data_IF_409967845072
#
_entry.id   IF_409967845072
#
_cell.length_a   1.000
_cell.length_b   1.000
_cell.length_c   1.000
_cell.angle_alpha   90.00
_cell.angle_beta   90.00
_cell.angle_gamma   90.00
#
_symmetry.space_group_name_H-M   'P 1'
#
loop_
_entity.id
_entity.type
_entity.pdbx_description
1 polymer ?
#
# COMPACT_ATOMS: atom_id res chain seq x y z
N UNK A 1 -24.02 2.83 2.28
CA UNK A 1 -22.23 2.46 2.54
C UNK A 1 -22.56 3.45 0.99
N UNK A 2 -21.42 4.51 0.80
CA UNK A 2 -20.84 5.28 -0.01
C UNK A 2 -19.84 4.58 -0.36
N UNK A 3 -19.27 3.23 -1.12
CA UNK A 3 -18.41 2.91 -1.94
C UNK A 3 -17.73 4.18 -2.63
N UNK A 4 -16.04 3.92 -2.85
CA UNK A 4 -15.42 5.15 -3.82
C UNK A 4 -15.80 4.47 -5.04
N UNK A 5 -15.49 5.69 -5.65
CA UNK A 5 -16.61 5.72 -7.16
C UNK A 5 -15.52 4.54 -8.00
N UNK A 6 -16.03 3.88 -9.11
CA UNK A 6 -15.35 2.94 -9.75
C UNK A 6 -14.76 4.10 -11.48
N UNK A 7 -13.42 3.82 -11.63
CA UNK A 7 -13.09 4.77 -13.19
C UNK A 7 -12.97 3.68 -14.04
N UNK A 8 -13.73 4.04 -15.06
CA UNK A 8 -13.62 2.80 -16.09
C UNK A 8 -12.69 2.83 -17.08
N UNK A 9 -11.55 1.52 -17.05
CA UNK A 9 -10.35 1.94 -17.66
C UNK A 9 -10.59 0.69 -18.87
N UNK A 10 -9.86 0.86 -20.04
CA UNK A 10 -10.15 0.33 -21.34
C UNK A 10 -9.16 -0.68 -21.11
N UNK A 11 -9.33 -1.49 -22.10
CA UNK A 11 -8.26 -2.96 -22.25
C UNK A 11 -7.29 -2.27 -22.80
N UNK A 12 -6.05 -2.43 -22.79
CA UNK A 12 -4.50 -2.06 -23.17
C UNK A 12 -3.42 -2.74 -23.51
N UNK A 13 -2.61 -2.53 -24.12
CA UNK A 13 -1.14 -3.04 -23.76
C UNK A 13 -0.41 -1.95 -23.48
N UNK A 14 1.15 -2.30 -22.61
CA UNK A 14 1.48 -1.64 -21.70
C UNK A 14 2.97 -2.29 -21.15
N UNK A 15 3.78 -1.51 -21.37
CA UNK A 15 5.43 -2.00 -20.55
C UNK A 15 5.43 -2.23 -19.20
N UNK A 16 5.69 -3.01 -18.99
CA UNK A 16 5.38 -3.31 -17.02
C UNK A 16 6.92 -3.34 -16.73
N UNK A 17 7.09 -2.70 -15.58
CA UNK A 17 8.48 -2.56 -15.30
C UNK A 17 9.46 -1.62 -15.49
N UNK A 18 10.58 -1.72 -14.79
CA UNK A 18 11.59 -0.90 -15.11
C UNK A 18 13.13 -1.60 -14.93
N UNK A 19 14.07 -1.09 -15.61
CA UNK A 19 15.56 -1.19 -15.57
C UNK A 19 16.45 -0.49 -14.63
N UNK A 20 16.50 0.69 -14.65
CA UNK A 20 16.71 1.79 -14.38
C UNK A 20 16.98 1.83 -12.75
N UNK A 21 16.24 1.23 -11.93
CA UNK A 21 16.23 1.32 -10.30
C UNK A 21 16.84 -0.05 -9.23
N UNK A 22 15.25 -0.64 -9.17
CA UNK A 22 15.54 -1.53 -8.65
C UNK A 22 15.85 -3.01 -9.59
N UNK A 23 16.05 -4.22 -8.73
CA UNK A 23 16.72 -5.63 -9.42
C UNK A 23 14.67 -5.99 -9.92
N UNK A 24 14.37 -5.88 -8.77
CA UNK A 24 13.04 -6.49 -8.99
C UNK A 24 12.01 -5.84 -9.63
N UNK A 25 12.02 -4.94 -10.39
CA UNK A 25 11.61 -4.22 -11.21
C UNK A 25 11.56 -4.69 -12.42
N UNK A 26 12.92 -5.40 -12.74
CA UNK A 26 12.76 -6.01 -14.01
C UNK A 26 12.81 -7.51 -14.08
N UNK A 27 12.50 -8.21 -15.35
CA UNK A 27 12.56 -7.26 -16.58
C UNK A 27 11.49 -6.68 -17.07
N UNK A 28 11.78 -5.55 -17.91
CA UNK A 28 10.58 -5.08 -18.77
C UNK A 28 9.82 -5.97 -19.69
N UNK A 29 8.68 -5.64 -19.52
CA UNK A 29 8.13 -6.88 -20.61
C UNK A 29 6.39 -6.37 -20.92
N UNK A 30 5.93 -6.62 -22.21
CA UNK A 30 4.60 -6.30 -22.53
C UNK A 30 3.62 -7.10 -22.21
N UNK A 31 2.56 -6.20 -21.61
CA UNK A 31 1.61 -7.01 -20.29
C UNK A 31 0.13 -6.23 -20.82
N UNK A 32 -0.76 -7.29 -21.42
CA UNK A 32 -2.65 -7.06 -22.01
C UNK A 32 -2.71 -7.07 -20.49
N UNK A 33 -3.69 -6.14 -20.55
CA UNK A 33 -4.71 -6.25 -19.53
C UNK A 33 -6.41 -6.09 -20.06
N UNK A 34 -7.58 -6.56 -19.74
CA UNK A 34 -8.69 -6.38 -20.35
C UNK A 34 -9.20 -5.25 -19.47
N UNK A 35 -10.35 -4.64 -20.27
CA UNK A 35 -11.08 -3.60 -19.52
C UNK A 35 -11.56 -3.76 -18.18
N UNK A 36 -11.35 -3.06 -17.21
CA UNK A 36 -11.85 -3.04 -15.83
C UNK A 36 -11.85 -1.82 -15.42
N UNK A 37 -12.91 -1.87 -14.18
CA UNK A 37 -12.90 -0.36 -13.20
C UNK A 37 -12.25 -0.38 -12.28
N UNK A 38 -11.59 0.64 -11.77
CA UNK A 38 -10.67 0.64 -10.73
C UNK A 38 -11.38 1.70 -9.68
N UNK A 39 -10.94 1.31 -8.20
CA UNK A 39 -11.48 3.00 -7.38
C UNK A 39 -10.86 3.66 -7.78
N UNK A 40 -11.03 5.13 -7.63
CA UNK A 40 -10.71 6.48 -7.52
C UNK A 40 -9.06 6.74 -7.03
N UNK A 41 -9.29 5.95 -5.78
CA UNK A 41 -8.77 5.76 -4.38
C UNK A 41 -8.46 5.14 -3.30
N UNK A 42 -7.65 4.78 -2.69
CA UNK A 42 -7.29 3.97 -1.66
C UNK A 42 -8.89 3.88 -0.76
N UNK A 43 -9.21 2.57 0.15
CA UNK A 43 -10.28 2.35 0.49
C UNK A 43 -9.80 3.23 2.14
N UNK A 44 -10.98 3.92 2.26
CA UNK A 44 -10.86 5.08 3.25
C UNK A 44 -10.77 4.25 4.49
N UNK A 45 -10.91 5.42 5.94
CA UNK A 45 -10.94 4.65 7.32
C UNK A 45 -12.54 4.91 7.71
N UNK A 46 -13.13 5.85 7.08
CA UNK A 46 -14.58 5.81 7.20
C UNK A 46 -15.40 4.56 6.59
N UNK A 47 -14.48 4.21 4.91
CA UNK A 47 -15.35 2.79 4.25
C UNK A 47 -15.05 1.90 4.87
N UNK A 48 -13.57 1.14 5.55
CA UNK A 48 -13.53 0.34 6.36
C UNK A 48 -13.92 0.29 7.66
N UNK A 49 -14.33 1.30 8.30
CA UNK A 49 -15.36 1.46 9.56
C UNK A 49 -16.78 0.66 9.29
N UNK A 50 -17.51 1.36 8.23
CA UNK A 50 -18.84 0.64 7.97
C UNK A 50 -18.27 -0.80 7.18
N UNK A 51 -18.11 -1.78 6.70
CA UNK A 51 -17.23 -2.68 6.41
C UNK A 51 -17.32 -3.72 7.74
N UNK A 52 -16.87 -3.40 8.61
CA UNK A 52 -16.38 -3.62 10.12
C UNK A 52 -17.74 -3.39 10.99
N UNK A 53 -18.36 -2.71 10.98
CA UNK A 53 -19.73 -2.10 11.49
C UNK A 53 -20.54 -3.13 11.22
N UNK A 54 -20.66 -3.74 9.44
CA UNK A 54 -21.86 -4.45 8.91
C UNK A 54 -21.48 -5.72 9.61
N UNK A 55 -20.39 -6.20 9.34
CA UNK A 55 -20.01 -7.98 9.69
C UNK A 55 -19.45 -8.25 10.81
N UNK A 56 -19.06 -7.03 11.63
CA UNK A 56 -18.30 -7.68 12.80
C UNK A 56 -16.63 -8.18 12.56
N UNK A 57 -16.24 -7.63 11.40
CA UNK A 57 -14.97 -8.27 10.59
C UNK A 57 -13.90 -8.24 12.01
N UNK A 58 -12.91 -8.71 12.22
CA UNK A 58 -11.66 -8.93 13.17
C UNK A 58 -10.76 -8.86 12.18
N UNK A 59 -9.94 -8.20 12.18
CA UNK A 59 -8.48 -7.74 11.40
C UNK A 59 -7.54 -8.77 11.89
N UNK A 60 -6.21 -8.82 10.82
CA UNK A 60 -5.60 -9.60 11.64
C UNK A 60 -4.41 -9.18 13.27
N UNK A 61 -4.58 -8.06 12.86
CA UNK A 61 -3.96 -7.39 13.79
C UNK A 61 -4.56 -7.23 15.08
N UNK A 62 -5.53 -7.47 15.44
CA UNK A 62 -6.44 -7.53 16.65
C UNK A 62 -6.49 -9.15 16.54
N UNK A 63 -6.61 -10.27 16.34
CA UNK A 63 -6.57 -10.74 16.61
C UNK A 63 -5.35 -12.18 17.07
N UNK A 64 -5.56 -12.97 18.53
CA UNK A 64 -4.28 -13.48 18.57
C UNK A 64 -3.31 -14.21 17.65
N UNK A 65 -2.61 -14.01 18.12
CA UNK A 65 -1.11 -14.94 17.39
C UNK A 65 -1.18 -16.26 17.69
N UNK A 66 -0.92 -17.15 16.84
CA UNK A 66 -0.59 -18.74 16.99
C UNK A 66 0.79 -18.76 17.08
N UNK A 67 0.52 -19.38 18.17
CA UNK A 67 2.21 -19.57 19.26
C UNK A 67 2.74 -20.58 17.53
N UNK A 68 1.96 -21.17 16.96
CA UNK A 68 2.87 -22.84 16.47
C UNK A 68 3.22 -22.01 14.80
N UNK A 69 3.03 -20.65 14.36
CA UNK A 69 3.19 -19.94 13.16
C UNK A 69 4.69 -19.05 13.69
N UNK A 70 4.76 -19.05 14.98
CA UNK A 70 5.86 -17.84 15.65
C UNK A 70 7.00 -18.57 16.08
N UNK A 71 7.72 -19.82 15.78
CA UNK A 71 8.56 -20.64 16.84
C UNK A 71 9.34 -20.03 16.83
N UNK A 72 9.53 -19.71 18.44
CA UNK A 72 10.54 -19.40 19.27
C UNK A 72 10.34 -17.81 19.75
N UNK A 73 8.92 -17.41 19.07
CA UNK A 73 8.56 -16.10 19.84
C UNK A 73 8.18 -16.58 21.27
N UNK A 74 8.45 -15.19 22.30
CA UNK A 74 7.91 -15.33 23.83
C UNK A 74 6.35 -15.13 23.95
N UNK A 75 5.51 -15.88 25.00
CA UNK A 75 4.41 -15.54 24.88
C UNK A 75 4.07 -13.65 25.05
N UNK A 76 4.68 -12.90 25.56
CA UNK A 76 5.00 -12.00 25.64
C UNK A 76 5.04 -10.75 24.37
N UNK A 77 5.37 -11.44 23.11
CA UNK A 77 5.16 -10.78 22.07
C UNK A 77 4.34 -11.38 21.09
N UNK A 78 3.67 -12.40 21.67
CA UNK A 78 2.60 -13.28 20.78
C UNK A 78 0.82 -12.31 21.50
N UNK A 79 1.06 -11.19 21.23
CA UNK A 79 0.08 -10.39 21.84
C UNK A 79 -0.88 -9.67 20.26
N UNK A 80 -1.55 -9.43 19.92
CA UNK A 80 -2.11 -8.95 19.10
C UNK A 80 -1.99 -7.39 18.98
N UNK A 81 -1.58 -6.77 18.01
CA UNK A 81 -1.08 -5.69 17.54
C UNK A 81 -0.27 -5.75 15.72
N UNK A 82 0.66 -4.91 15.49
CA UNK A 82 0.60 -4.13 14.42
C UNK A 82 2.45 -3.63 14.83
N UNK A 83 3.06 -3.59 13.27
CA UNK A 83 4.40 -2.55 13.03
C UNK A 83 4.08 -1.26 13.03
N UNK A 84 4.10 -0.77 14.11
CA UNK A 84 4.34 1.05 14.09
C UNK A 84 5.82 1.57 13.43
N UNK A 85 5.70 2.14 12.85
CA UNK A 85 6.72 3.15 12.78
C UNK A 85 6.76 4.64 13.41
N UNK A 86 8.21 4.73 13.78
CA UNK A 86 8.39 5.76 14.87
C UNK A 86 9.38 6.19 14.34
N UNK A 87 9.95 7.38 14.23
CA UNK A 87 10.77 8.30 13.84
C UNK A 87 11.98 8.60 14.84
N UNK A 88 13.29 8.29 14.41
CA UNK A 88 14.43 8.31 15.53
C UNK A 88 14.68 9.20 15.96
N UNK A 89 15.47 9.77 16.70
CA UNK A 89 16.22 11.15 17.44
C UNK A 89 16.99 11.72 16.66
N UNK A 90 17.86 10.69 15.78
CA UNK A 90 18.36 11.48 14.69
C UNK A 90 18.86 10.09 13.91
N UNK A 91 20.30 10.77 12.88
CA UNK A 91 20.52 9.37 11.49
C UNK A 91 20.66 7.98 12.19
N UNK A 92 20.21 7.09 11.38
CA UNK A 92 20.46 6.19 11.65
C UNK A 92 21.11 4.87 10.81
N UNK A 93 21.60 3.95 10.89
CA UNK A 93 21.53 2.95 9.40
C UNK A 93 20.57 2.51 8.84
N UNK A 94 20.57 2.71 7.96
CA UNK A 94 19.22 2.79 6.67
C UNK A 94 19.28 1.26 6.41
N UNK A 95 19.98 0.51 6.74
CA UNK A 95 19.66 -1.05 6.71
C UNK A 95 19.66 -1.71 7.65
N UNK A 96 18.97 -1.01 8.19
CA UNK A 96 18.10 -1.91 9.61
C UNK A 96 17.18 -1.06 9.96
N UNK A 97 16.25 -1.14 9.07
CA UNK A 97 14.80 -0.89 8.82
C UNK A 97 14.43 -1.19 10.81
N UNK A 98 14.65 -2.04 11.55
CA UNK A 98 14.20 -2.49 12.73
C UNK A 98 14.36 -0.96 14.13
N UNK A 99 15.20 0.33 13.64
CA UNK A 99 15.30 1.44 14.18
C UNK A 99 13.94 2.30 14.21
N UNK A 100 13.44 1.81 13.10
CA UNK A 100 12.27 2.81 12.72
C UNK A 100 10.61 1.79 13.04
N UNK A 101 10.94 0.52 12.91
CA UNK A 101 9.93 -0.26 12.72
C UNK A 101 9.44 -0.64 14.83
N UNK A 102 8.33 -0.92 14.96
CA UNK A 102 8.35 -1.55 16.62
C UNK A 102 7.17 -2.24 16.12
N UNK A 103 6.97 -3.12 17.02
CA UNK A 103 5.78 -3.96 17.05
C UNK A 103 5.18 -3.50 18.32
N UNK A 104 3.66 -2.88 18.15
CA UNK A 104 3.37 -2.45 18.87
C UNK A 104 2.10 -3.05 19.96
N UNK A 105 1.88 -3.64 20.85
CA UNK A 105 0.69 -4.13 21.04
C UNK A 105 -0.44 -3.51 20.94
N UNK A 106 -1.85 -4.13 20.45
CA UNK A 106 -2.98 -3.19 20.22
C UNK A 106 -3.23 -2.27 19.57
N UNK A 107 -1.85 -2.21 18.49
CA UNK A 107 -2.24 -1.36 17.49
C UNK A 107 -2.92 -2.00 16.18
N UNK A 108 -3.81 -1.00 15.61
CA UNK A 108 -4.98 -2.08 14.64
C UNK A 108 -5.24 -0.67 13.83
N UNK A 109 -6.39 -1.01 13.15
CA UNK A 109 -6.66 0.18 11.94
C UNK A 109 -7.85 0.98 12.93
N UNK A 110 -8.54 0.75 14.31
CA UNK A 110 -9.04 1.78 14.63
C UNK A 110 -7.54 2.57 15.71
N UNK A 111 -6.89 1.97 16.01
CA UNK A 111 -5.69 2.43 16.70
C UNK A 111 -4.36 2.23 15.83
N UNK A 112 -3.77 3.21 15.10
CA UNK A 112 -3.05 2.81 13.89
C UNK A 112 -1.75 3.00 14.53
N UNK A 113 -1.44 4.11 15.76
CA UNK A 113 0.17 4.08 16.48
C UNK A 113 -0.19 3.61 18.18
N UNK A 114 -1.04 2.29 17.94
CA UNK A 114 -0.97 2.25 19.19
C UNK A 114 -2.40 2.04 20.38
N UNK A 115 -3.17 2.28 21.63
CA UNK A 115 -3.75 1.80 22.35
C UNK A 115 -4.30 3.61 22.58
N UNK A 116 -3.22 4.36 22.59
CA UNK A 116 -3.37 6.03 22.76
C UNK A 116 -3.98 6.87 21.48
N UNK A 117 -3.73 5.94 20.19
CA UNK A 117 -4.16 6.67 18.89
C UNK A 117 -5.75 6.28 18.41
N UNK A 118 -6.28 7.65 17.78
CA UNK A 118 -7.53 7.14 17.11
C UNK A 118 -8.14 7.06 16.29
N UNK A 119 -8.71 7.39 15.22
CA UNK A 119 -8.85 7.61 13.99
C UNK A 119 -10.00 8.39 13.47
N UNK A 120 -10.31 9.64 15.07
CA UNK A 120 -11.31 10.34 14.51
C UNK A 120 -11.21 11.64 13.59
N UNK A 121 -10.24 11.92 13.58
CA UNK A 121 -9.47 13.29 12.29
C UNK A 121 -9.48 12.09 11.16
N UNK A 122 -9.41 11.22 10.69
CA UNK A 122 -8.83 10.19 9.61
C UNK A 122 -9.64 9.55 8.98
N UNK A 123 -10.86 10.02 9.00
CA UNK A 123 -12.00 9.67 8.22
C UNK A 123 -11.73 9.50 6.74
N UNK A 124 -10.99 10.34 6.11
CA UNK A 124 -10.98 10.81 4.66
C UNK A 124 -9.40 10.10 4.32
N UNK A 125 -8.79 9.64 5.48
CA UNK A 125 -7.37 8.82 5.09
C UNK A 125 -7.27 7.43 4.56
N UNK A 126 -6.52 7.19 3.58
CA UNK A 126 -6.48 5.64 3.14
C UNK A 126 -6.61 4.71 4.57
N UNK A 127 -6.91 3.68 4.37
CA UNK A 127 -7.07 3.15 6.05
C UNK A 127 -6.00 2.29 5.80
N UNK A 128 -5.39 2.09 6.86
CA UNK A 128 -3.77 1.47 7.38
C UNK A 128 -4.14 0.57 8.55
N UNK A 129 -2.83 -0.41 8.67
CA UNK A 129 -3.09 -1.06 9.89
C UNK A 129 -3.88 -2.01 9.41
N UNK A 130 -3.82 -2.94 7.94
CA UNK A 130 -4.88 -4.00 7.51
C UNK A 130 -3.66 -4.58 6.74
N UNK A 131 -3.55 -6.16 6.81
CA UNK A 131 -3.47 -7.04 6.34
C UNK A 131 -3.83 -7.54 4.84
N UNK A 132 -3.26 -8.56 4.30
CA UNK A 132 -4.03 -9.10 3.06
C UNK A 132 -4.72 -9.52 3.46
N UNK A 133 -5.34 -10.55 3.97
CA UNK A 133 -7.03 -10.84 4.35
C UNK A 133 -8.00 -9.64 4.27
N UNK A 134 -7.22 -8.95 5.52
CA UNK A 134 -8.66 -8.01 5.58
C UNK A 134 -8.80 -6.90 4.44
N UNK A 135 -8.06 -6.90 3.82
CA UNK A 135 -8.09 -6.41 2.25
C UNK A 135 -8.88 -6.03 1.64
N UNK A 136 -8.79 -8.23 1.53
CA UNK A 136 -9.22 -8.97 0.60
C UNK A 136 -11.16 -9.43 0.87
N UNK A 137 -11.08 -9.38 2.47
CA UNK A 137 -12.21 -9.68 2.67
C UNK A 137 -13.01 -8.31 2.57
N UNK A 138 -12.83 -6.90 3.25
CA UNK A 138 -13.60 -5.67 2.67
C UNK A 138 -13.74 -5.56 0.91
N UNK A 139 -12.84 -6.29 0.10
CA UNK A 139 -13.25 -6.66 -1.33
C UNK A 139 -14.27 -7.48 -1.41
N UNK A 140 -14.04 -8.12 -0.88
CA UNK A 140 -15.44 -9.69 -1.33
C UNK A 140 -16.51 -8.40 -0.78
N UNK A 141 -16.64 -8.21 0.51
CA UNK A 141 -17.91 -7.27 0.91
C UNK A 141 -18.28 -6.47 -0.25
N UNK A 142 -17.43 -5.43 -0.41
CA UNK A 142 -17.58 -4.43 -1.37
C UNK A 142 -18.14 -4.95 -2.76
N UNK A 143 -18.58 -6.26 -3.35
CA UNK A 143 -18.54 -6.93 -4.09
C UNK A 143 -17.68 -6.96 -5.49
N UNK A 144 -16.35 -6.72 -4.96
CA UNK A 144 -15.14 -6.24 -5.80
C UNK A 144 -14.32 -6.86 -5.53
N UNK A 145 -12.84 -6.75 -5.98
CA UNK A 145 -11.70 -7.68 -5.44
C UNK A 145 -9.99 -6.67 -5.81
N UNK A 146 -9.38 -7.20 -4.93
CA UNK A 146 -8.09 -6.37 -5.52
C UNK A 146 -7.37 -6.46 -6.65
N UNK A 147 -6.72 -5.72 -7.38
CA UNK A 147 -5.82 -5.57 -8.72
C UNK A 147 -4.91 -6.89 -8.51
N UNK A 148 -4.60 -7.12 -9.91
CA UNK A 148 -3.05 -7.56 -9.98
C UNK A 148 -2.17 -7.10 -9.68
N UNK A 149 -0.88 -7.01 -9.64
CA UNK A 149 -0.11 -5.97 -9.66
C UNK A 149 -0.28 -5.56 -11.15
N UNK A 150 -0.16 -5.90 -12.17
CA UNK A 150 -0.70 -5.37 -13.83
C UNK A 150 -1.43 -4.72 -13.68
N UNK A 151 -2.11 -4.58 -12.88
CA UNK A 151 -3.89 -3.82 -13.17
C UNK A 151 -3.49 -2.59 -12.57
N UNK A 152 -2.66 -2.52 -11.31
CA UNK A 152 -2.91 -1.79 -10.80
C UNK A 152 -1.63 -0.75 -11.54
N UNK A 153 -0.31 -0.86 -11.93
CA UNK A 153 0.72 -0.81 -12.98
C UNK A 153 0.26 0.20 -14.08
N UNK A 154 -0.67 -0.50 -14.85
CA UNK A 154 -1.22 -0.14 -16.06
C UNK A 154 -2.06 0.98 -15.71
N UNK A 155 -3.10 1.01 -14.20
CA UNK A 155 -3.75 2.41 -13.72
C UNK A 155 -3.10 3.38 -13.51
N UNK A 156 -1.33 2.95 -12.71
CA UNK A 156 -1.06 3.99 -12.57
C UNK A 156 0.16 4.77 -13.24
N UNK A 157 0.26 4.27 -14.80
CA UNK A 157 0.80 5.06 -15.75
C UNK A 157 0.06 5.64 -16.52
N UNK A 158 -1.16 4.99 -16.41
CA UNK A 158 -2.66 5.67 -17.62
C UNK A 158 -1.74 6.86 -18.76
N UNK A 159 -1.25 5.39 -19.29
CA UNK A 159 -0.75 5.28 -20.70
C UNK A 159 0.69 6.31 -20.77
N UNK A 160 1.03 6.38 -19.83
CA UNK A 160 2.74 7.16 -19.78
C UNK A 160 3.69 6.15 -19.71
N UNK A 161 4.77 6.11 -20.20
CA UNK A 161 6.38 5.89 -19.52
C UNK A 161 7.31 5.94 -19.27
N UNK A 162 6.74 7.27 -18.76
CA UNK A 162 7.73 8.35 -17.84
C UNK A 162 7.68 8.01 -16.38
N UNK A 163 9.13 7.77 -15.97
CA UNK A 163 9.37 7.37 -14.63
C UNK A 163 8.46 7.83 -13.34
N UNK A 164 7.58 8.97 -13.39
CA UNK A 164 6.13 9.27 -12.38
C UNK A 164 5.13 9.05 -13.20
N UNK A 165 4.37 9.27 -12.53
CA UNK A 165 2.68 9.05 -13.37
C UNK A 165 2.11 10.53 -13.58
N UNK A 166 3.28 11.50 -13.49
CA UNK A 166 2.89 12.56 -13.82
C UNK A 166 3.83 13.13 -14.68
N UNK A 167 5.64 12.03 -15.07
CA UNK A 167 6.37 12.78 -15.90
C UNK A 167 8.11 12.14 -15.36
N UNK A 168 8.98 12.88 -15.43
CA UNK A 168 10.17 12.40 -15.02
C UNK A 168 10.65 13.30 -14.44
N UNK A 169 9.69 14.46 -14.07
CA UNK A 169 10.61 14.92 -13.18
C UNK A 169 9.90 15.14 -11.55
N UNK A 170 10.59 15.04 -10.41
CA UNK A 170 9.83 14.48 -9.37
C UNK A 170 8.68 15.50 -9.08
N UNK A 171 9.46 17.12 -8.60
CA UNK A 171 8.72 18.07 -8.46
C UNK A 171 8.64 19.13 -9.88
N UNK A 172 7.76 18.64 -10.65
CA UNK A 172 7.04 19.94 -11.93
C UNK A 172 7.31 21.10 -11.64
N UNK A 173 7.86 22.13 -11.29
CA UNK A 173 8.00 23.57 -10.81
C UNK A 173 7.81 23.67 -9.55
N UNK A 174 8.57 22.61 -8.64
CA UNK A 174 8.95 22.57 -7.69
C UNK A 174 7.59 22.16 -6.96
N UNK A 175 6.62 21.62 -7.40
CA UNK A 175 5.11 20.76 -6.56
C UNK A 175 5.51 20.00 -6.38
N UNK A 176 4.63 19.52 -5.46
CA UNK A 176 4.67 18.06 -4.51
C UNK A 176 3.44 17.48 -5.42
N UNK A 177 3.70 16.11 -6.13
CA UNK A 177 2.82 15.32 -6.50
C UNK A 177 2.51 14.30 -6.05
N UNK A 178 2.72 13.91 -4.92
CA UNK A 178 3.02 12.81 -4.37
C UNK A 178 2.49 12.96 -2.99
N UNK A 179 2.09 12.51 -1.82
CA UNK A 179 2.34 12.33 -0.42
C UNK A 179 3.56 11.11 -0.30
N UNK A 180 4.86 12.18 -0.02
CA UNK A 180 5.57 10.78 0.25
C UNK A 180 6.85 11.99 1.47
N UNK A 181 8.13 11.06 1.86
CA UNK A 181 8.94 12.27 3.03
C UNK A 181 9.11 13.57 2.43
N UNK A 182 9.04 13.97 3.36
CA UNK A 182 9.76 15.57 3.27
C UNK A 182 10.48 15.88 4.46
N UNK A 183 11.81 15.88 4.49
CA UNK A 183 12.88 15.99 5.26
C UNK A 183 14.12 14.90 5.27
N UNK A 184 14.19 14.37 5.97
CA UNK A 184 15.62 13.56 6.58
C UNK A 184 15.38 12.64 7.21
N UNK A 185 14.92 11.05 6.29
CA UNK A 185 14.56 9.60 6.90
C UNK A 185 15.29 8.96 7.90
N UNK A 186 15.03 8.53 8.79
CA UNK A 186 14.01 8.28 9.21
C UNK A 186 13.55 9.20 10.63
N UNK A 187 14.08 10.58 10.97
CA UNK A 187 14.17 11.39 12.20
C UNK A 187 13.15 12.69 12.10
N UNK A 188 13.36 12.94 10.90
CA UNK A 188 12.85 14.22 10.57
C UNK A 188 11.82 13.99 9.35
N UNK A 189 10.32 14.48 9.32
CA UNK A 189 9.93 14.85 8.11
C UNK A 189 9.34 16.61 8.45
N UNK A 190 8.96 17.19 7.62
CA UNK A 190 8.95 18.90 7.75
C UNK A 190 7.59 18.57 7.40
N UNK A 191 6.50 17.88 7.01
CA UNK A 191 5.57 17.93 6.80
C UNK A 191 4.95 18.96 6.00
N UNK A 192 5.40 19.70 5.20
CA UNK A 192 5.40 20.54 4.08
C UNK A 192 4.32 21.02 3.32
N UNK A 193 3.26 19.98 3.37
CA UNK A 193 1.72 19.52 3.12
C UNK A 193 1.36 19.66 4.32
N UNK A 194 1.47 19.97 5.58
CA UNK A 194 0.60 20.09 6.71
C UNK A 194 0.50 18.61 7.20
N UNK A 195 1.06 17.36 6.05
CA UNK A 195 0.72 16.10 7.29
C UNK A 195 2.08 15.26 7.25
N UNK A 196 2.38 15.14 8.68
CA UNK A 196 3.29 13.81 8.54
C UNK A 196 3.41 12.60 8.46
N UNK A 197 2.48 11.76 7.94
CA UNK A 197 1.61 10.76 7.95
C UNK A 197 0.80 10.68 6.98
N UNK A 198 -0.08 9.51 6.83
CA UNK A 198 -0.77 9.59 5.33
C UNK A 198 -1.48 11.23 5.31
N UNK A 199 -2.20 11.24 4.08
CA UNK A 199 -2.74 12.54 3.46
C UNK A 199 -4.33 12.51 3.30
N UNK A 200 -5.92 12.80 3.53
CA UNK A 200 -6.41 12.60 2.83
C UNK A 200 -6.39 12.25 1.50
N UNK A 201 -7.03 11.59 1.24
CA UNK A 201 -7.22 10.52 -0.64
C UNK A 201 -7.65 12.09 -1.22
N UNK A 202 -6.93 11.94 -2.39
CA UNK A 202 -7.85 12.91 -3.49
C UNK A 202 -6.20 14.22 -3.14
N UNK A 203 -5.90 14.55 -2.36
CA UNK A 203 -4.97 15.73 -2.65
C UNK A 203 -4.50 15.94 -3.16
N UNK A 204 -3.85 14.91 -4.04
CA UNK A 204 -2.50 15.21 -5.33
C UNK A 204 -3.68 15.40 -6.51
N UNK A 205 -3.78 15.36 -7.26
CA UNK A 205 -3.83 15.41 -8.31
C UNK A 205 -3.91 14.21 -9.31
N UNK A 206 -4.84 13.93 -10.08
CA UNK A 206 -5.46 12.66 -10.65
C UNK A 206 -4.42 12.77 -11.78
N UNK A 207 -4.06 11.17 -12.20
CA UNK A 207 -3.08 10.89 -13.45
C UNK A 207 -4.44 10.91 -14.67
N UNK A 208 -3.77 10.33 -16.02
CA UNK A 208 -4.84 10.88 -17.22
C UNK A 208 -5.53 9.81 -16.81
N UNK A 209 -5.69 9.47 -15.89
CA UNK A 209 -7.37 8.29 -15.87
C UNK A 209 -8.44 8.36 -14.97
N UNK A 210 -8.12 9.83 -13.97
CA UNK A 210 -8.39 10.33 -13.41
C UNK A 210 -8.60 9.57 -12.19
N UNK A 211 -7.83 8.92 -11.64
CA UNK A 211 -7.59 7.70 -10.42
C UNK A 211 -6.20 8.62 -9.96
N UNK A 212 -6.32 9.05 -8.72
CA UNK A 212 -5.55 9.71 -7.77
C UNK A 212 -5.17 8.57 -6.52
N UNK A 213 -3.81 9.09 -6.74
CA UNK A 213 -3.17 8.51 -5.05
C UNK A 213 -2.58 7.29 -5.47
N UNK A 214 -2.36 7.04 -6.57
CA UNK A 214 -1.69 5.68 -7.22
C UNK A 214 0.17 5.77 -6.92
N UNK A 215 0.12 7.10 -6.12
CA UNK A 215 1.86 7.29 -6.13
C UNK A 215 1.86 8.02 -4.56
N UNK A 216 2.43 7.20 -3.60
CA UNK A 216 2.54 7.82 -2.30
C UNK A 216 1.60 7.33 -1.37
N UNK A 217 1.50 7.95 0.32
CA UNK A 217 0.21 7.84 0.43
C UNK A 217 0.80 6.66 1.60
N UNK A 218 0.18 5.31 0.68
CA UNK A 218 0.37 4.13 1.28
C UNK A 218 0.65 3.03 0.18
N UNK A 219 1.28 2.04 0.55
CA UNK A 219 0.86 1.13 -0.27
C UNK A 219 0.41 -0.08 -0.59
N UNK A 220 0.01 -0.45 -1.53
CA UNK A 220 -1.32 -0.45 -2.04
C UNK A 220 -1.13 -2.13 -2.55
N UNK A 221 -1.69 -3.57 -1.56
CA UNK A 221 -1.92 -4.68 -1.72
C UNK A 221 -2.31 -5.08 -3.11
N UNK A 222 -2.07 -5.88 -3.58
CA UNK A 222 -2.28 -6.59 -5.13
C UNK A 222 -2.08 -8.42 -5.25
N UNK A 223 -3.06 -8.84 -5.60
CA UNK A 223 -3.29 -10.13 -5.36
C UNK A 223 -1.94 -11.10 -6.18
N UNK A 224 -1.13 -10.12 -6.41
CA UNK A 224 0.18 -11.43 -7.04
C UNK A 224 1.08 -11.50 -6.13
N UNK A 225 1.27 -12.80 -6.50
CA UNK A 225 2.35 -13.21 -5.25
C UNK A 225 3.85 -12.46 -5.87
N UNK A 226 4.63 -11.97 -5.10
CA UNK A 226 6.08 -11.51 -4.95
C UNK A 226 6.94 -12.42 -5.61
N UNK A 227 7.56 -12.15 -6.49
CA UNK A 227 8.92 -13.00 -7.37
C UNK A 227 9.89 -11.67 -6.78
N UNK A 228 11.24 -12.41 -6.79
CA UNK A 228 12.45 -11.28 -7.27
C UNK A 228 12.72 -10.63 -8.53
N UNK A 229 12.03 -11.51 -9.31
CA UNK A 229 12.16 -10.48 -10.68
C UNK A 229 10.39 -10.44 -11.00
N UNK A 230 10.19 -9.96 -12.17
CA UNK A 230 9.14 -10.34 -13.20
C UNK A 230 9.16 -11.35 -13.87
N UNK A 231 8.39 -11.87 -13.56
CA UNK A 231 7.98 -13.35 -14.36
C UNK A 231 6.89 -13.11 -15.64
N UNK A 232 7.09 -13.39 -17.00
CA UNK A 232 6.18 -13.21 -17.80
C UNK A 232 5.12 -14.61 -17.52
N UNK A 233 4.05 -14.53 -16.45
CA UNK A 233 3.37 -14.75 -15.95
C UNK A 233 1.88 -15.19 -17.19
N UNK A 234 1.93 -16.18 -17.56
CA UNK A 234 0.38 -16.49 -18.16
C UNK A 234 -1.05 -15.81 -17.15
N UNK A 235 -1.61 -15.11 -17.64
CA UNK A 235 -2.47 -14.94 -16.68
C UNK A 235 -3.12 -15.72 -16.38
N UNK A 236 -3.49 -16.41 -15.12
CA UNK A 236 -4.35 -17.42 -14.85
C UNK A 236 -5.23 -16.55 -13.48
N UNK A 237 -6.13 -16.21 -14.38
CA UNK A 237 -7.57 -15.89 -13.95
C UNK A 237 -7.85 -16.96 -12.49
N UNK A 238 -8.15 -16.26 -10.98
CA UNK A 238 -8.53 -16.61 -9.79
C UNK A 238 -7.52 -17.32 -9.02
N UNK A 239 -6.46 -16.62 -7.85
CA UNK A 239 -5.96 -17.25 -6.92
C UNK A 239 -7.08 -17.29 -5.85
N UNK A 240 -7.64 -18.03 -5.34
CA UNK A 240 -8.34 -18.18 -4.39
C UNK A 240 -7.52 -17.10 -2.83
N UNK A 241 -7.88 -16.46 -2.10
CA UNK A 241 -7.80 -15.98 -0.91
C UNK A 241 -7.26 -17.38 0.41
N UNK A 242 -5.89 -17.28 0.30
CA UNK A 242 -5.79 -18.51 1.06
C UNK A 242 -4.78 -17.55 1.80
N UNK A 243 -4.99 -17.20 3.47
CA UNK A 243 -3.58 -16.75 4.72
C UNK A 243 -3.06 -17.77 4.60
N UNK A 244 -2.17 -17.82 3.63
CA UNK A 244 -0.78 -19.00 3.81
C UNK A 244 0.39 -17.49 4.56
N UNK A 245 0.69 -17.66 5.49
CA UNK A 245 1.33 -16.56 6.40
C UNK A 245 2.95 -16.69 5.28
N UNK A 246 3.27 -17.92 4.66
CA UNK A 246 4.39 -18.32 4.34
C UNK A 246 4.94 -17.28 2.82
N UNK A 247 3.04 -16.93 2.25
CA UNK A 247 3.06 -16.11 1.09
C UNK A 247 3.31 -14.79 1.32
N UNK A 248 4.10 -14.15 0.30
CA UNK A 248 4.40 -12.62 0.11
C UNK A 248 3.69 -12.29 -1.00
N UNK A 249 3.14 -11.27 -0.89
CA UNK A 249 2.13 -10.44 -2.17
C UNK A 249 3.03 -9.25 -2.27
N UNK A 250 3.12 -8.81 -3.57
CA UNK A 250 3.59 -7.45 -4.57
C UNK A 250 2.90 -6.45 -3.54
N UNK A 251 3.30 -5.18 -3.25
CA UNK A 251 3.09 -3.99 -3.09
C UNK A 251 3.61 -3.00 -4.00
N UNK A 252 2.20 -1.92 -4.20
CA UNK A 252 2.75 -1.14 -5.76
C UNK A 252 2.74 0.53 -4.98
N UNK A 253 3.41 1.60 -5.50
CA UNK A 253 2.55 2.72 -5.29
C UNK A 253 3.54 3.78 -4.26
N UNK A 254 4.38 2.89 -3.56
CA UNK A 254 5.32 3.50 -2.41
C UNK A 254 4.06 4.10 -1.36
N UNK A 255 4.95 4.65 -0.70
CA UNK A 255 4.10 5.46 0.97
C UNK A 255 4.55 6.79 0.98
N UNK A 256 3.61 7.81 2.26
CA UNK A 256 4.66 8.52 2.41
C UNK A 256 6.00 8.25 3.34
N UNK A 257 6.37 7.18 3.67
CA UNK A 257 7.43 6.73 4.07
C UNK A 257 8.73 7.06 2.84
N UNK A 258 8.18 6.75 1.75
CA UNK A 258 9.34 6.86 1.06
C UNK A 258 10.37 8.04 0.61
N UNK A 259 11.42 8.05 0.92
CA UNK A 259 12.38 9.44 0.84
C UNK A 259 13.69 8.82 -0.13
N UNK A 260 14.12 9.93 -0.98
CA UNK A 260 15.40 9.64 -1.93
C UNK A 260 16.19 8.62 -1.77
N UNK A 261 16.30 8.88 -0.16
CA UNK A 261 17.53 8.67 0.63
C UNK A 261 17.58 7.17 1.16
N UNK A 262 16.48 6.46 0.94
CA UNK A 262 15.85 5.38 1.79
C UNK A 262 15.35 4.63 0.58
N UNK A 263 14.21 4.78 -0.36
CA UNK A 263 12.75 4.51 -0.47
C UNK A 263 12.86 5.12 -1.84
N UNK A 264 13.34 5.07 -2.77
CA UNK A 264 12.80 5.57 -4.14
C UNK A 264 11.57 4.77 -4.87
N UNK A 265 11.01 4.25 -4.10
CA UNK A 265 9.90 3.62 -4.94
C UNK A 265 8.26 4.20 -4.93
N UNK A 266 8.64 5.27 -4.84
CA UNK A 266 6.82 6.18 -5.94
C UNK A 266 7.21 5.94 -6.53
N UNK A 267 6.92 5.28 -7.53
CA UNK A 267 6.68 4.93 -9.26
C UNK A 267 5.94 3.91 -9.25
N UNK A 268 5.14 4.45 -10.93
CA UNK A 268 4.59 3.01 -11.07
C UNK A 268 5.24 1.61 -11.40
N UNK A 269 6.01 1.70 -11.59
CA UNK A 269 7.22 0.50 -12.21
C UNK A 269 7.21 -0.30 -10.40
N UNK A 270 7.93 0.95 -9.21
CA UNK A 270 8.29 0.17 -8.24
C UNK A 270 7.21 -0.97 -7.78
N UNK A 271 7.95 -1.94 -6.95
CA UNK A 271 6.87 -3.32 -5.76
C UNK A 271 8.17 -3.53 -5.21
N UNK A 272 7.75 -4.17 -3.99
CA UNK A 272 7.58 -4.56 -2.59
C UNK A 272 7.79 -5.47 -2.20
N UNK A 273 8.28 -6.14 -1.44
CA UNK A 273 7.31 -7.49 -0.97
C UNK A 273 6.79 -7.65 0.76
N UNK A 274 5.93 -7.90 0.68
CA UNK A 274 5.18 -8.02 2.16
C UNK A 274 4.56 -9.48 2.24
N UNK A 275 4.28 -9.96 3.69
CA UNK A 275 3.99 -11.18 4.31
C UNK A 275 2.73 -10.93 4.38
N UNK A 276 1.54 -11.71 4.16
CA UNK A 276 0.13 -11.95 3.90
C UNK A 276 -0.50 -11.75 5.13
N UNK A 277 0.37 -11.48 6.33
CA UNK A 277 -0.30 -11.14 7.86
C UNK A 277 0.37 -9.88 8.15
N UNK A 278 1.04 -9.37 7.43
CA UNK A 278 1.37 -7.79 7.84
C UNK A 278 0.87 -6.58 8.17
N UNK A 279 0.44 -6.27 8.84
CA UNK A 279 -0.38 -4.61 9.18
C UNK A 279 0.84 -4.04 9.41
N UNK A 280 0.84 -2.56 8.87
CA UNK A 280 1.45 -1.56 9.27
C UNK A 280 1.03 0.04 9.15
N UNK A 281 1.50 0.67 9.62
CA UNK A 281 1.29 2.51 9.33
C UNK A 281 1.19 2.90 8.08
N UNK A 282 1.46 2.08 7.05
CA UNK A 282 1.64 2.51 5.62
C UNK A 282 1.23 1.89 4.36
N UNK A 283 0.71 0.44 4.82
CA UNK A 283 -0.30 -0.07 3.88
C UNK A 283 -1.49 -0.15 3.90
N UNK A 284 -1.91 -0.11 2.72
CA UNK A 284 -3.77 -0.11 2.10
C UNK A 284 -3.98 -0.88 1.19
N UNK A 285 -5.21 -0.18 0.46
CA UNK A 285 -5.49 -1.05 -0.42
C UNK A 285 -6.60 0.18 -1.03
N UNK A 286 -6.68 -0.46 -2.50
CA UNK A 286 -7.76 -0.27 -3.05
C UNK A 286 -8.26 -1.18 -4.51
N UNK A 287 -9.67 -1.83 -4.42
CA UNK A 287 -10.39 -2.37 -4.98
C UNK A 287 -10.51 -1.58 -6.96
N UNK A 288 -10.92 -3.73 -7.34
CA UNK A 288 -11.32 -2.88 -8.94
C UNK A 288 -12.71 -4.29 -8.74
N UNK A 289 -13.55 -3.68 -9.82
CA UNK A 289 -14.79 -4.64 -10.59
C UNK A 289 -14.29 -4.94 -11.70
#
# INVERSE_FOLDING_TARGET
>A
VVLTELIELPAGTFRMGSEDFYPEEAPVYEVTVEAFSIERHPVTTAQFAEFVAETGYVTIAERELDPAAYPGASPDDLVPGALVFRPTRGPVNLRDWRQWWTWVPGASWRHPFGPGSSIDDRADHPVVQVAYPDAAAYAAWAGRRLPTEAQWEYAARAGSQARYAWGDDVQPDGRLMANTWQGRFPYRNDGTLGWVGTSPVGTFPPNAFGVVDMIGNVWEWTTTTYSPRHSPQKSGCCAPPTGDPSKFQTLKGGSHLCAPEYCHRYRPAARSSQSQDSATTHIGFRCIA
#
